data_IF_486679382818
#
_entry.id   IF_486679382818
#
_cell.length_a   1.000
_cell.length_b   1.000
_cell.length_c   1.000
_cell.angle_alpha   90.00
_cell.angle_beta   90.00
_cell.angle_gamma   90.00
#
_symmetry.space_group_name_H-M   'P 1'
#
loop_
_entity.id
_entity.type
_entity.pdbx_description
1 polymer ?
#
# COMPACT_ATOMS: atom_id res chain seq x y z
N UNK A 1 -14.76 3.65 0.95
CA UNK A 1 -13.26 4.69 0.66
C UNK A 1 -13.20 6.25 0.72
N UNK A 2 -14.85 6.22 -0.47
CA UNK A 2 -14.53 7.75 -0.86
C UNK A 2 -14.99 9.17 -0.10
N UNK A 3 -15.51 9.08 1.12
CA UNK A 3 -15.97 9.97 1.93
C UNK A 3 -14.74 10.38 2.66
N UNK A 4 -13.54 9.61 3.15
CA UNK A 4 -12.02 10.29 3.59
C UNK A 4 -11.24 10.96 2.52
N UNK A 5 -11.38 10.65 1.50
CA UNK A 5 -10.16 11.57 0.58
C UNK A 5 -11.01 12.39 -0.17
N UNK A 6 -12.26 12.73 0.12
CA UNK A 6 -12.78 14.18 0.01
C UNK A 6 -12.44 15.58 1.23
N UNK A 7 -11.52 14.94 1.70
CA UNK A 7 -10.87 16.00 3.09
C UNK A 7 -9.18 16.01 2.55
N UNK A 8 -9.16 15.30 1.32
CA UNK A 8 -7.83 15.85 0.78
C UNK A 8 -8.43 16.75 -0.38
N UNK A 9 -8.22 18.06 -0.05
CA UNK A 9 -8.71 19.08 -1.47
C UNK A 9 -7.51 19.02 -2.13
N UNK A 10 -7.02 18.69 -3.04
CA UNK A 10 -6.03 18.37 -4.01
C UNK A 10 -6.09 18.06 -5.06
N UNK A 11 -6.42 18.20 -6.10
CA UNK A 11 -6.46 18.18 -7.60
C UNK A 11 -4.96 17.41 -7.80
N UNK A 12 -3.78 17.42 -7.54
CA UNK A 12 -2.55 16.87 -7.71
C UNK A 12 -2.39 15.92 -7.10
N UNK A 13 -2.96 15.04 -5.98
CA UNK A 13 -2.31 14.54 -5.14
C UNK A 13 -3.00 12.76 -5.64
N UNK A 14 -1.89 11.98 -6.03
CA UNK A 14 -2.02 10.44 -5.91
C UNK A 14 -2.80 9.38 -4.81
N UNK A 15 -3.69 9.10 -4.82
CA UNK A 15 -3.75 8.18 -3.22
C UNK A 15 -3.15 6.97 -3.59
N UNK A 16 -2.52 5.80 -2.77
CA UNK A 16 -2.00 4.47 -2.78
C UNK A 16 -2.61 4.24 -1.05
N UNK A 17 -3.29 2.74 -1.30
CA UNK A 17 -3.96 2.15 -0.37
C UNK A 17 -3.03 1.05 0.03
N UNK A 18 -2.01 1.06 0.60
CA UNK A 18 -1.27 0.00 1.45
C UNK A 18 -2.05 -1.41 1.44
N UNK A 19 -3.42 -1.55 1.79
CA UNK A 19 -4.23 -2.50 2.13
C UNK A 19 -4.51 -3.22 0.67
N UNK A 20 -3.93 -2.85 -0.87
CA UNK A 20 -3.96 -3.71 -1.46
C UNK A 20 -2.71 -4.35 -2.07
N UNK A 21 -1.49 -4.35 -1.58
CA UNK A 21 -0.79 -4.81 -0.91
C UNK A 21 -1.01 -6.07 -0.17
N UNK A 22 -1.89 -6.31 0.39
CA UNK A 22 -2.53 -7.41 1.93
C UNK A 22 -3.74 -8.38 1.50
N UNK A 23 -4.95 -7.22 0.19
CA UNK A 23 -5.71 -7.96 0.85
C UNK A 23 -6.68 -8.21 -0.21
N UNK A 24 -7.27 -9.16 -0.91
CA UNK A 24 -8.39 -9.22 -1.86
C UNK A 24 -9.34 -9.22 -1.44
N UNK A 25 -10.01 -8.63 -1.97
CA UNK A 25 -11.67 -8.15 -1.53
C UNK A 25 -11.87 -7.69 -0.06
N UNK A 26 -12.27 -8.96 0.47
CA UNK A 26 -12.74 -8.90 2.37
C UNK A 26 -11.59 -9.64 2.62
N UNK A 27 -11.30 -10.15 1.89
CA UNK A 27 -9.75 -11.13 2.69
C UNK A 27 -8.43 -10.17 2.99
N UNK A 28 -7.68 -10.43 4.02
CA UNK A 28 -6.76 -9.68 4.39
C UNK A 28 -5.37 -10.91 4.91
N UNK A 29 -4.32 -10.92 4.15
CA UNK A 29 -3.38 -11.68 4.38
C UNK A 29 -2.50 -11.16 5.80
N UNK A 30 -2.52 -11.90 6.69
CA UNK A 30 -2.11 -11.29 7.68
C UNK A 30 -0.75 -12.39 8.16
N UNK A 31 -0.77 -13.06 7.29
CA UNK A 31 1.11 -13.82 7.14
C UNK A 31 1.37 -14.06 5.89
N UNK A 32 2.35 -14.03 5.76
CA UNK A 32 2.57 -14.46 4.36
C UNK A 32 3.42 -15.74 4.22
N UNK A 33 2.35 -16.48 3.33
CA UNK A 33 2.50 -17.72 3.06
C UNK A 33 3.90 -18.70 2.43
N UNK A 34 5.22 -17.59 1.84
CA UNK A 34 5.95 -18.77 1.76
C UNK A 34 7.49 -18.53 3.29
N UNK A 35 7.30 -17.43 4.06
CA UNK A 35 7.95 -17.40 5.11
C UNK A 35 7.27 -18.03 6.33
N UNK A 36 5.86 -17.81 6.25
CA UNK A 36 4.52 -18.36 7.59
C UNK A 36 5.16 -17.10 9.19
N UNK A 37 5.66 -16.00 8.60
CA UNK A 37 6.01 -14.87 9.81
C UNK A 37 4.78 -14.01 9.01
N UNK A 38 4.31 -13.23 10.28
CA UNK A 38 3.03 -11.94 9.92
C UNK A 38 3.48 -11.20 9.50
N UNK A 39 2.65 -10.47 8.65
CA UNK A 39 3.10 -9.15 7.69
C UNK A 39 3.00 -8.49 8.42
N UNK A 40 2.72 -8.23 9.47
CA UNK A 40 2.07 -7.22 10.60
C UNK A 40 3.07 -7.52 11.85
N UNK A 41 3.63 -6.63 12.44
CA UNK A 41 4.58 -6.68 13.71
C UNK A 41 3.36 -6.28 14.81
N UNK A 42 2.21 -5.50 14.89
CA UNK A 42 1.39 -5.44 15.99
C UNK A 42 0.34 -4.40 14.65
N UNK A 43 -0.84 -4.12 15.65
CA UNK A 43 -2.07 -3.76 15.20
C UNK A 43 -1.68 -2.20 14.09
N UNK A 44 -0.58 -1.74 14.81
CA UNK A 44 -0.06 -0.33 14.02
C UNK A 44 1.26 -0.81 12.72
N UNK A 45 2.13 -1.23 12.75
CA UNK A 45 3.36 -1.61 12.35
C UNK A 45 3.42 -2.70 11.33
N UNK A 46 3.79 -2.30 9.94
CA UNK A 46 3.71 -3.49 8.99
C UNK A 46 4.97 -4.11 9.17
N UNK A 47 5.62 -5.45 9.71
CA UNK A 47 6.81 -6.04 9.94
C UNK A 47 7.42 -6.05 8.72
N UNK A 48 8.98 -6.59 9.12
CA UNK A 48 9.70 -6.93 8.09
C UNK A 48 9.11 -7.43 6.57
N UNK A 49 8.69 -8.62 6.81
CA UNK A 49 8.02 -9.37 5.54
C UNK A 49 7.14 -8.16 4.97
N UNK A 50 6.00 -8.00 5.88
CA UNK A 50 5.14 -7.12 5.24
C UNK A 50 5.90 -5.74 4.43
N UNK A 51 6.62 -5.15 4.59
CA UNK A 51 7.82 -4.41 4.03
C UNK A 51 8.03 -4.94 2.38
N UNK A 52 8.40 -6.29 2.46
CA UNK A 52 8.76 -6.99 1.22
C UNK A 52 7.50 -6.45 0.07
N UNK A 53 6.22 -7.16 0.66
CA UNK A 53 5.00 -6.56 -0.45
C UNK A 53 4.44 -5.94 -0.66
N UNK A 54 4.86 -4.58 0.29
CA UNK A 54 4.64 -3.64 -0.36
C UNK A 54 5.52 -2.50 -0.86
N UNK A 55 6.90 -2.50 -0.54
CA UNK A 55 8.06 -1.96 -1.53
C UNK A 55 8.06 -1.65 -2.85
N UNK A 56 7.79 -2.59 -3.50
CA UNK A 56 7.66 -3.07 -5.13
C UNK A 56 6.27 -1.76 -5.58
N UNK A 57 5.25 -1.80 -4.55
CA UNK A 57 3.71 -1.40 -4.97
C UNK A 57 4.23 0.06 -5.27
N UNK A 58 5.08 0.52 -3.68
CA UNK A 58 5.60 2.39 -3.67
C UNK A 58 6.21 2.54 -4.80
N UNK A 59 7.66 1.94 -4.46
CA UNK A 59 8.29 2.24 -5.85
C UNK A 59 7.63 2.12 -7.24
N UNK A 60 6.74 1.75 -7.45
CA UNK A 60 6.10 1.82 -9.02
C UNK A 60 4.94 2.52 -8.96
N UNK A 61 4.46 3.18 -7.51
CA UNK A 61 3.58 4.17 -7.76
C UNK A 61 4.34 5.62 -7.47
N UNK A 62 5.57 5.97 -7.38
CA UNK A 62 6.47 6.44 -6.82
C UNK A 62 7.18 6.91 -8.53
N UNK A 63 7.50 6.12 -9.43
CA UNK A 63 8.03 6.06 -11.03
C UNK A 63 6.73 6.50 -11.86
N UNK A 64 5.41 6.12 -11.14
CA UNK A 64 4.61 6.56 -11.95
C UNK A 64 4.47 8.19 -11.51
N UNK A 65 4.88 8.66 -10.40
CA UNK A 65 4.18 10.14 -10.75
C UNK A 65 5.14 11.07 -10.96
N UNK A 66 6.75 10.23 -10.56
CA UNK A 66 7.97 11.18 -11.29
C UNK A 66 7.65 11.15 -12.61
N UNK A 67 7.59 10.12 -13.58
CA UNK A 67 7.43 9.69 -15.08
C UNK A 67 6.07 10.27 -15.70
N UNK A 68 5.31 10.27 -14.76
CA UNK A 68 3.69 11.26 -15.33
C UNK A 68 4.28 12.76 -15.26
N UNK A 69 5.37 13.43 -14.67
CA UNK A 69 5.49 14.70 -14.27
C UNK A 69 6.01 15.25 -15.83
N UNK A 70 6.63 14.91 -16.89
CA UNK A 70 7.32 14.83 -17.89
C UNK A 70 6.84 14.83 -18.89
N UNK A 71 5.90 14.74 -19.01
CA UNK A 71 4.66 15.13 -20.44
C UNK A 71 3.42 16.29 -20.19
#
# INVERSE_FOLDING_TARGET
>A
MEAWLSLLNCSKCGFFGYREAFCDGDFCNVMDLASGLPVFRDTEHISPVGTRHIKPLIVKEIDRILNKSVN
#
